data_IF_881661043882
#
_entry.id   IF_881661043882
#
_cell.length_a   1.000
_cell.length_b   1.000
_cell.length_c   1.000
_cell.angle_alpha   90.00
_cell.angle_beta   90.00
_cell.angle_gamma   90.00
#
_symmetry.space_group_name_H-M   'P 1'
#
loop_
_entity.id
_entity.type
_entity.pdbx_description
1 polymer ?
#
# COMPACT_ATOMS: atom_id res chain seq x y z
N UNK A 1 9.67 15.13 22.69
CA UNK A 1 9.04 16.04 21.67
C UNK A 1 8.23 14.69 20.99
N UNK A 2 6.77 14.81 21.17
CA UNK A 2 5.90 14.02 20.02
C UNK A 2 5.88 13.44 18.88
N UNK A 3 6.60 12.22 18.45
CA UNK A 3 7.16 11.61 17.24
C UNK A 3 5.60 12.09 16.29
N UNK A 4 5.77 12.86 14.90
CA UNK A 4 4.64 13.18 13.97
C UNK A 4 4.42 11.54 14.12
N UNK A 5 2.92 11.24 13.84
CA UNK A 5 2.55 10.10 13.36
C UNK A 5 1.66 10.05 12.15
N UNK A 6 1.80 9.31 11.46
CA UNK A 6 0.87 9.23 10.20
C UNK A 6 -0.37 7.93 10.69
N UNK A 7 -1.64 8.04 9.94
CA UNK A 7 -2.47 7.48 10.43
C UNK A 7 -2.62 6.59 9.16
N UNK A 8 -2.92 4.66 9.14
CA UNK A 8 -3.41 4.03 7.69
C UNK A 8 -5.04 3.67 8.87
N UNK A 9 -6.24 3.29 7.65
CA UNK A 9 -7.54 2.72 7.93
C UNK A 9 -7.29 1.51 7.14
N UNK A 10 -7.55 0.56 7.38
CA UNK A 10 -8.02 -0.88 7.20
C UNK A 10 -9.42 -1.78 6.94
N UNK A 11 -9.63 -2.44 6.35
CA UNK A 11 -10.76 -3.32 6.34
C UNK A 11 -9.88 -4.79 6.77
N UNK A 12 -10.41 -5.09 7.62
CA UNK A 12 -10.26 -6.06 7.86
C UNK A 12 -11.49 -7.50 7.98
N UNK A 13 -10.96 -8.82 7.80
CA UNK A 13 -12.20 -9.97 7.93
C UNK A 13 -11.28 -10.51 8.57
N UNK A 14 -11.72 -11.34 9.94
CA UNK A 14 -11.27 -12.33 10.81
C UNK A 14 -11.77 -13.53 11.22
N UNK A 15 -11.59 -14.67 11.77
CA UNK A 15 -12.49 -15.07 12.73
C UNK A 15 -12.49 -15.14 13.98
N UNK A 16 -11.28 -14.36 14.35
CA UNK A 16 -10.45 -13.70 15.51
C UNK A 16 -11.54 -12.61 16.35
N UNK A 17 -11.07 -12.34 17.79
CA UNK A 17 -11.32 -10.64 18.09
C UNK A 17 -10.63 -9.59 17.08
N UNK A 18 -11.22 -9.18 16.80
CA UNK A 18 -10.73 -7.80 16.11
C UNK A 18 -9.98 -6.92 16.51
N UNK A 19 -10.39 -6.82 18.19
CA UNK A 19 -9.41 -5.96 18.71
C UNK A 19 -7.64 -6.85 18.96
N UNK A 20 -7.63 -8.07 19.42
CA UNK A 20 -6.43 -8.63 18.85
C UNK A 20 -5.25 -8.69 18.30
N UNK A 21 -6.57 -8.97 16.51
CA UNK A 21 -5.71 -8.89 15.35
C UNK A 21 -5.25 -7.16 14.68
N UNK A 22 -6.35 -6.57 15.61
CA UNK A 22 -5.56 -4.95 15.38
C UNK A 22 -4.06 -5.15 16.19
N UNK A 23 -3.86 -5.35 17.27
CA UNK A 23 -2.53 -5.40 18.04
C UNK A 23 -1.49 -6.33 17.27
N UNK A 24 -1.92 -7.07 16.89
CA UNK A 24 -0.98 -7.73 15.91
C UNK A 24 -0.39 -7.08 14.64
N UNK A 25 -1.53 -6.47 14.00
CA UNK A 25 -1.63 -5.79 12.87
C UNK A 25 -0.55 -4.86 13.01
N UNK A 26 -0.54 -4.22 14.18
CA UNK A 26 0.25 -3.24 14.54
C UNK A 26 1.32 -2.98 15.28
N UNK A 27 1.77 -4.14 15.71
CA UNK A 27 3.24 -5.00 16.45
C UNK A 27 3.93 -5.50 15.51
N UNK A 28 3.26 -6.28 13.97
CA UNK A 28 4.43 -6.79 12.87
C UNK A 28 5.16 -5.70 12.18
N UNK A 29 4.41 -4.18 12.15
CA UNK A 29 4.76 -3.09 11.14
C UNK A 29 5.42 -2.52 11.99
N UNK A 30 5.66 -2.71 13.10
CA UNK A 30 6.46 -1.88 14.26
C UNK A 30 7.47 -2.42 15.12
N UNK A 31 7.25 -2.29 16.53
CA UNK A 31 7.60 -3.42 17.56
C UNK A 31 6.73 -3.79 18.32
N UNK A 32 6.89 -5.02 19.47
CA UNK A 32 5.80 -5.27 20.01
C UNK A 32 5.41 -6.44 19.33
N UNK A 33 6.16 -7.30 18.18
CA UNK A 33 5.19 -7.99 17.82
C UNK A 33 4.93 -9.54 18.57
N UNK A 34 4.77 -10.48 18.16
CA UNK A 34 4.34 -11.93 19.05
C UNK A 34 5.51 -12.45 20.37
N UNK A 35 6.89 -11.72 20.29
CA UNK A 35 7.38 -11.62 21.84
C UNK A 35 8.50 -10.42 21.80
N UNK A 36 8.55 -10.45 22.96
CA UNK A 36 9.39 -9.59 23.69
C UNK A 36 10.81 -9.49 23.16
N UNK A 37 11.72 -9.38 22.46
CA UNK A 37 12.86 -9.55 22.42
C UNK A 37 13.99 -9.03 23.24
N UNK A 38 15.43 -9.72 23.24
CA UNK A 38 16.59 -8.94 23.82
C UNK A 38 16.30 -7.86 23.45
N UNK A 39 16.98 -6.51 24.06
CA UNK A 39 16.78 -4.93 23.78
C UNK A 39 15.53 -4.61 22.93
N UNK A 40 14.79 -4.87 23.61
CA UNK A 40 13.60 -4.02 22.92
C UNK A 40 12.82 -3.40 24.78
N UNK A 41 13.89 -2.44 25.03
CA UNK A 41 13.23 -1.77 26.37
C UNK A 41 11.97 -1.16 25.91
N UNK A 42 11.00 -0.58 27.05
CA UNK A 42 9.79 -0.14 27.11
C UNK A 42 9.98 1.28 26.66
N UNK A 43 10.76 2.21 26.54
CA UNK A 43 11.69 3.40 26.40
C UNK A 43 11.59 3.37 24.42
N UNK A 44 12.13 2.25 24.25
CA UNK A 44 12.10 1.76 22.62
C UNK A 44 10.35 1.64 22.29
N UNK A 45 9.48 0.84 22.95
CA UNK A 45 8.29 0.39 22.15
C UNK A 45 7.38 1.74 22.39
N UNK A 46 7.53 2.53 23.57
CA UNK A 46 6.94 3.48 23.49
C UNK A 46 7.15 4.68 21.86
N UNK A 47 8.41 4.57 21.78
CA UNK A 47 8.70 5.54 20.41
C UNK A 47 8.61 4.84 20.07
N UNK A 48 8.68 3.86 19.16
CA UNK A 48 8.54 3.51 17.99
C UNK A 48 7.32 2.21 17.59
N UNK A 49 6.33 1.86 18.42
CA UNK A 49 5.57 1.15 18.60
C UNK A 49 4.07 1.63 17.36
N UNK A 50 3.47 1.22 16.67
CA UNK A 50 2.64 1.80 16.17
C UNK A 50 1.01 1.09 16.94
N UNK A 51 -0.02 2.50 17.11
CA UNK A 51 -1.12 2.27 18.25
C UNK A 51 -1.67 2.07 16.96
N UNK A 52 -2.89 1.14 17.82
CA UNK A 52 -4.37 1.10 17.63
C UNK A 52 -5.33 1.95 17.81
N UNK A 53 -5.70 3.17 17.34
CA UNK A 53 -6.13 4.06 17.74
C UNK A 53 -8.07 3.67 17.66
N UNK A 54 -8.61 2.90 16.72
CA UNK A 54 -9.47 2.61 16.99
C UNK A 54 -10.32 1.09 16.20
N UNK A 55 -11.06 0.42 16.70
CA UNK A 55 -11.28 -1.01 16.09
C UNK A 55 -13.15 -0.58 15.95
N UNK A 56 -13.61 -0.72 14.76
CA UNK A 56 -15.41 -0.16 14.38
C UNK A 56 -15.77 -1.32 14.00
N UNK A 57 -16.36 -2.11 14.69
CA UNK A 57 -17.33 -3.76 14.03
C UNK A 57 -17.71 -3.01 12.83
N UNK A 58 -17.90 -3.90 11.82
CA UNK A 58 -19.25 -3.84 10.58
C UNK A 58 -20.24 -4.89 10.54
N UNK A 59 -19.36 -6.03 10.27
CA UNK A 59 -20.66 -7.14 10.35
C UNK A 59 -20.13 -8.59 10.16
N UNK A 60 -21.47 -9.29 10.11
CA UNK A 60 -20.23 -11.12 9.83
C UNK A 60 -20.69 -11.34 8.27
N UNK A 61 -19.79 -12.17 8.37
CA UNK A 61 -19.67 -13.04 7.04
C UNK A 61 -19.64 -14.84 7.38
N UNK A 62 -20.62 -15.06 6.87
CA UNK A 62 -20.49 -17.12 6.97
C UNK A 62 -19.38 -17.91 6.52
N UNK A 63 -19.09 -17.22 5.65
CA UNK A 63 -18.03 -17.85 5.25
C UNK A 63 -16.48 -16.73 4.79
N UNK A 64 -15.25 -17.60 4.71
CA UNK A 64 -14.51 -16.33 4.31
C UNK A 64 -14.01 -15.47 2.95
N UNK A 65 -13.62 -14.16 2.71
CA UNK A 65 -13.53 -13.61 1.49
C UNK A 65 -12.27 -14.22 1.28
N UNK A 66 -11.26 -14.67 1.31
CA UNK A 66 -10.40 -15.57 0.94
C UNK A 66 -10.30 -16.75 1.11
N UNK A 67 -10.84 -17.56 0.77
CA UNK A 67 -11.56 -19.11 0.94
C UNK A 67 -9.77 -20.32 1.29
N UNK A 68 -8.94 -19.59 0.84
CA UNK A 68 -7.40 -20.36 0.60
C UNK A 68 -6.73 -19.69 1.58
N UNK A 69 -6.58 -18.91 3.01
CA UNK A 69 -6.41 -17.87 4.13
C UNK A 69 -5.43 -18.95 4.67
N UNK A 70 -3.84 -18.74 5.06
CA UNK A 70 -3.34 -19.69 5.77
C UNK A 70 -3.08 -20.50 7.08
N UNK A 71 -4.59 -19.82 7.89
CA UNK A 71 -5.42 -20.47 8.96
C UNK A 71 -5.88 -21.55 8.25
N UNK A 72 -7.08 -21.15 7.22
CA UNK A 72 -7.98 -22.71 7.17
C UNK A 72 -6.78 -23.85 6.17
N UNK A 73 -5.96 -23.72 5.61
CA UNK A 73 -4.83 -24.48 4.69
C UNK A 73 -3.96 -25.46 6.03
N UNK A 74 -4.80 -24.60 7.31
CA UNK A 74 -3.64 -25.70 8.20
C UNK A 74 -4.97 -26.19 9.31
N UNK A 75 -5.92 -26.44 8.87
CA UNK A 75 -7.09 -27.17 9.70
C UNK A 75 -7.25 -26.36 10.99
N UNK A 76 -6.95 -25.37 11.23
CA UNK A 76 -7.40 -24.86 12.37
C UNK A 76 -8.20 -24.56 13.13
N UNK A 77 -9.17 -24.85 12.10
CA UNK A 77 -10.96 -24.24 11.89
C UNK A 77 -11.46 -25.42 11.43
N UNK A 78 -11.78 -26.21 12.74
CA UNK A 78 -12.61 -27.59 12.67
C UNK A 78 -14.22 -27.16 12.52
N UNK A 79 -14.53 -26.00 13.17
CA UNK A 79 -15.88 -25.81 13.52
C UNK A 79 -16.83 -24.78 12.72
N UNK A 80 -17.82 -24.06 12.45
CA UNK A 80 -18.18 -23.81 11.39
C UNK A 80 -17.96 -22.03 12.13
N UNK A 81 -17.46 -21.50 11.99
CA UNK A 81 -17.07 -20.44 12.73
C UNK A 81 -18.04 -18.95 11.46
N UNK A 82 -17.89 -17.99 12.31
CA UNK A 82 -18.53 -16.32 11.49
C UNK A 82 -17.08 -15.65 11.52
N UNK A 83 -16.95 -14.86 10.01
CA UNK A 83 -15.51 -14.41 10.43
C UNK A 83 -16.29 -12.33 10.47
N UNK A 84 -15.56 -12.03 11.48
CA UNK A 84 -16.39 -10.52 11.43
C UNK A 84 -15.39 -9.59 10.60
N UNK A 85 -15.70 -8.95 10.81
CA UNK A 85 -15.44 -7.43 9.24
C UNK A 85 -15.23 -6.45 10.44
N UNK A 86 -14.42 -5.67 10.67
CA UNK A 86 -13.83 -4.39 11.42
C UNK A 86 -13.32 -3.90 10.54
N UNK A 87 -13.27 -2.00 11.03
CA UNK A 87 -12.40 -1.36 10.21
C UNK A 87 -11.03 -0.69 11.53
N UNK A 88 -9.98 -0.53 11.34
CA UNK A 88 -9.37 -0.51 11.92
C UNK A 88 -8.48 0.48 11.74
N UNK A 89 -8.03 1.69 12.59
CA UNK A 89 -7.55 2.74 12.42
C UNK A 89 -5.76 2.72 13.20
N UNK A 90 -5.02 2.49 12.73
CA UNK A 90 -3.58 2.49 13.09
C UNK A 90 -2.74 3.39 13.14
N UNK A 91 -1.81 4.07 14.00
CA UNK A 91 -1.12 5.29 13.60
C UNK A 91 0.48 4.86 13.96
N UNK A 92 1.64 5.11 13.13
CA UNK A 92 2.51 4.76 12.85
C UNK A 92 3.45 5.89 13.22
N UNK A 93 4.92 5.94 14.10
CA UNK A 93 5.82 6.97 14.00
C UNK A 93 6.51 7.57 12.89
N UNK A 94 6.27 8.54 12.52
CA UNK A 94 6.78 8.95 10.85
C UNK A 94 8.63 8.64 11.44
N UNK A 95 8.96 8.70 12.10
CA UNK A 95 10.50 8.35 12.41
C UNK A 95 10.92 6.77 12.30
N UNK A 96 10.15 6.43 12.20
CA UNK A 96 10.14 4.44 11.58
C UNK A 96 10.57 4.57 10.38
N UNK A 97 9.58 5.42 9.55
CA UNK A 97 10.07 5.02 7.92
C UNK A 97 10.83 6.53 7.35
N UNK A 98 10.92 7.53 7.99
CA UNK A 98 11.97 8.67 7.38
C UNK A 98 11.27 9.17 6.19
N UNK A 99 11.97 10.11 5.61
CA UNK A 99 11.46 9.98 3.86
C UNK A 99 11.59 9.41 3.01
N UNK A 100 10.75 7.48 2.66
CA UNK A 100 11.18 6.97 2.23
C UNK A 100 10.12 6.30 1.68
N UNK A 101 9.26 6.43 0.20
CA UNK A 101 7.99 5.97 -0.21
C UNK A 101 7.85 4.33 -0.18
N UNK A 102 8.97 3.94 -0.47
CA UNK A 102 9.23 2.59 -0.30
C UNK A 102 9.04 1.92 0.97
N UNK A 103 9.68 2.45 2.08
CA UNK A 103 9.36 1.71 3.25
C UNK A 103 8.06 2.66 4.02
N UNK A 104 7.39 3.51 3.51
CA UNK A 104 6.26 3.34 3.96
C UNK A 104 5.22 2.37 3.25
N UNK A 105 5.31 2.26 2.14
CA UNK A 105 4.31 1.37 1.45
C UNK A 105 4.31 -0.08 2.02
N UNK A 106 5.60 -0.39 1.99
CA UNK A 106 6.07 -1.69 2.90
C UNK A 106 5.58 -1.76 4.26
N UNK A 107 5.88 -0.62 5.22
CA UNK A 107 5.22 -0.51 6.54
C UNK A 107 3.28 -0.60 6.49
N UNK A 108 2.73 -0.22 5.56
CA UNK A 108 0.92 -0.07 5.52
C UNK A 108 1.00 -1.37 4.66
N UNK A 109 1.35 -1.87 3.97
CA UNK A 109 1.08 -3.10 3.40
C UNK A 109 2.05 -4.61 3.07
N UNK A 110 3.10 -4.49 3.30
CA UNK A 110 4.11 -5.15 3.77
C UNK A 110 3.64 -6.49 3.86
N UNK A 111 4.34 -7.48 5.17
CA UNK A 111 3.53 -8.56 5.72
C UNK A 111 2.09 -8.54 6.52
N UNK A 112 1.72 -7.55 6.25
CA UNK A 112 0.16 -7.41 6.95
C UNK A 112 -0.55 -8.66 5.88
N UNK A 113 -0.45 -8.78 4.33
CA UNK A 113 -0.97 -9.21 3.50
C UNK A 113 -0.74 -10.85 4.06
N UNK A 114 0.03 -11.04 4.59
CA UNK A 114 0.09 -12.49 5.21
C UNK A 114 0.03 -12.83 6.53
N UNK A 115 -0.56 -12.21 7.24
CA UNK A 115 -0.92 -12.55 8.42
C UNK A 115 -1.77 -13.71 9.16
N UNK A 116 -1.89 -14.83 9.02
CA UNK A 116 -2.70 -16.02 9.41
C UNK A 116 -3.70 -15.59 10.39
N UNK A 117 -3.66 -14.43 10.83
CA UNK A 117 -4.89 -13.80 11.67
C UNK A 117 -5.81 -13.69 10.66
N UNK A 118 -5.69 -13.22 9.75
CA UNK A 118 -6.85 -12.12 8.93
C UNK A 118 -7.18 -13.07 7.52
N UNK A 119 -8.26 -13.41 7.32
CA UNK A 119 -9.10 -14.08 5.76
C UNK A 119 -9.14 -13.13 4.65
N UNK A 120 -9.20 -11.84 4.86
CA UNK A 120 -9.75 -10.76 4.06
C UNK A 120 -8.83 -9.36 4.77
N UNK A 121 -8.07 -8.62 4.08
CA UNK A 121 -7.52 -7.05 4.50
C UNK A 121 -6.85 -6.23 3.08
N UNK A 122 -7.56 -4.91 3.58
CA UNK A 122 -7.75 -3.77 2.34
C UNK A 122 -7.12 -2.16 3.10
N UNK A 123 -5.64 -2.14 2.73
CA UNK A 123 -5.50 -0.71 3.00
C UNK A 123 -6.77 0.13 2.33
N UNK A 124 -7.54 0.98 3.08
CA UNK A 124 -8.68 1.87 2.64
C UNK A 124 -8.05 2.93 2.58
N UNK A 125 -7.65 3.62 3.53
CA UNK A 125 -6.74 4.86 3.23
C UNK A 125 -5.43 5.08 4.34
N UNK A 126 -5.33 6.09 3.74
CA UNK A 126 -3.85 6.85 4.71
C UNK A 126 -3.95 8.11 5.00
N UNK A 127 -3.79 9.20 6.12
CA UNK A 127 -3.68 10.43 6.58
C UNK A 127 -2.13 10.47 6.94
N UNK A 128 -1.36 11.02 5.81
CA UNK A 128 -0.23 11.49 6.13
C UNK A 128 0.13 12.90 6.97
N UNK A 129 0.87 13.69 7.77
CA UNK A 129 1.06 14.98 8.70
C UNK A 129 1.56 15.70 7.22
N UNK A 130 1.07 17.01 7.11
CA UNK A 130 1.70 17.78 6.42
C UNK A 130 3.45 17.87 6.37
N UNK A 131 4.04 18.05 7.17
CA UNK A 131 5.13 18.09 7.31
C UNK A 131 6.22 16.89 6.94
N UNK A 132 5.62 16.13 6.92
CA UNK A 132 5.88 14.76 6.09
C UNK A 132 5.95 14.46 4.65
N UNK A 133 4.51 15.11 3.89
CA UNK A 133 4.45 15.05 2.87
C UNK A 133 5.17 16.57 2.01
N UNK A 134 5.31 17.10 2.98
CA UNK A 134 6.52 17.85 2.30
C UNK A 134 7.71 18.30 2.41
N UNK A 135 8.35 16.84 2.79
CA UNK A 135 9.70 16.19 2.30
C UNK A 135 9.85 15.75 0.90
N UNK A 136 8.91 16.04 0.12
CA UNK A 136 8.70 15.02 -1.13
C UNK A 136 8.34 15.77 -2.54
N UNK A 137 8.89 15.66 -3.39
CA UNK A 137 9.08 16.33 -4.84
C UNK A 137 6.97 15.83 -5.44
N UNK A 138 6.31 17.25 -5.22
CA UNK A 138 5.08 16.50 -6.35
C UNK A 138 5.50 16.61 -7.45
N UNK A 139 4.90 15.72 -8.43
CA UNK A 139 4.43 15.81 -9.55
C UNK A 139 4.72 16.73 -10.21
N UNK A 140 5.80 17.05 -10.88
CA UNK A 140 6.24 18.23 -11.79
C UNK A 140 4.81 18.96 -12.69
N UNK A 141 4.02 17.98 -13.31
CA UNK A 141 3.19 18.33 -14.47
C UNK A 141 2.30 18.37 -13.81
N UNK A 142 0.57 18.40 -13.32
CA UNK A 142 -0.34 17.56 -13.01
C UNK A 142 -0.97 18.08 -14.35
N UNK A 143 -2.83 17.79 -14.47
CA UNK A 143 -3.30 17.95 -15.80
C UNK A 143 -3.35 18.80 -16.68
N UNK A 144 -3.49 20.60 -15.67
CA UNK A 144 -2.64 21.34 -16.45
C UNK A 144 -1.61 21.82 -16.99
N UNK A 145 -0.60 21.15 -16.44
CA UNK A 145 0.82 21.07 -17.28
C UNK A 145 1.09 20.22 -18.11
N UNK A 146 0.34 19.21 -18.18
CA UNK A 146 0.21 17.75 -19.11
C UNK A 146 -0.34 18.56 -20.09
N UNK A 147 -1.41 19.30 -20.28
CA UNK A 147 -2.17 19.61 -21.18
C UNK A 147 -1.64 20.72 -21.83
N UNK A 148 -0.63 21.56 -21.05
CA UNK A 148 0.09 22.44 -21.88
C UNK A 148 1.20 22.02 -22.51
N UNK A 149 1.99 20.96 -22.20
CA UNK A 149 3.19 20.51 -22.76
C UNK A 149 2.36 19.43 -24.13
N UNK A 150 1.48 18.85 -24.20
CA UNK A 150 1.02 18.40 -25.42
C UNK A 150 -0.13 19.44 -26.53
N UNK A 151 0.09 20.26 -25.56
CA UNK A 151 -0.85 21.56 -26.48
C UNK A 151 -2.38 20.96 -26.97
N UNK A 152 -3.05 19.51 -26.20
CA UNK A 152 -4.16 19.56 -26.89
C UNK A 152 -5.17 19.56 -25.47
N UNK A 153 -6.06 20.54 -25.60
CA UNK A 153 -7.49 20.68 -25.23
C UNK A 153 -8.69 20.15 -25.40
N UNK A 154 -9.74 19.99 -25.10
CA UNK A 154 -11.20 19.99 -25.16
C UNK A 154 -11.40 18.34 -25.36
N UNK A 155 -10.64 17.25 -25.65
CA UNK A 155 -10.43 16.17 -25.87
C UNK A 155 -9.69 15.30 -24.73
N UNK A 156 -9.73 13.77 -24.73
CA UNK A 156 -8.82 12.90 -24.11
C UNK A 156 -7.55 12.93 -25.31
N UNK A 157 -6.18 12.48 -23.95
CA UNK A 157 -5.40 12.23 -24.80
C UNK A 157 -5.11 11.04 -25.37
N UNK A 158 -4.29 10.80 -26.66
CA UNK A 158 -4.40 9.37 -27.22
C UNK A 158 -2.62 9.00 -26.73
N UNK A 159 -2.54 7.83 -26.32
CA UNK A 159 -0.98 7.31 -25.79
C UNK A 159 -0.91 6.28 -26.38
N UNK A 160 0.11 6.12 -26.71
CA UNK A 160 0.64 4.25 -26.88
C UNK A 160 1.86 4.02 -26.00
N UNK A 161 2.40 2.42 -26.04
CA UNK A 161 3.14 2.39 -25.49
C UNK A 161 4.08 1.61 -26.45
N UNK A 162 5.18 1.45 -26.42
CA UNK A 162 6.14 1.01 -27.32
C UNK A 162 6.18 -0.57 -27.64
N UNK A 163 5.71 -1.26 -28.48
CA UNK A 163 5.99 -3.05 -28.69
C UNK A 163 6.38 -3.27 -30.05
N UNK A 164 7.56 -4.13 -30.12
CA UNK A 164 8.44 -4.90 -28.66
C UNK A 164 8.72 -3.95 -27.73
N UNK A 165 8.89 -4.35 -27.52
CA UNK A 165 9.24 -3.39 -25.52
C UNK A 165 11.20 -4.00 -25.67
N UNK A 166 11.57 -5.08 -26.51
CA UNK A 166 12.40 -5.92 -25.87
C UNK A 166 12.86 -6.14 -27.55
N UNK A 167 14.39 -6.49 -27.79
CA UNK A 167 15.05 -7.01 -29.49
C UNK A 167 14.98 -5.69 -30.39
N UNK A 168 14.48 -4.57 -29.97
CA UNK A 168 15.00 -3.77 -31.05
C UNK A 168 16.23 -3.08 -30.51
N UNK A 169 17.33 -2.38 -31.65
CA UNK A 169 18.04 -1.31 -31.42
C UNK A 169 17.57 0.14 -31.04
N UNK A 170 18.49 1.00 -30.87
CA UNK A 170 18.12 2.57 -30.61
C UNK A 170 17.12 3.05 -31.60
N UNK A 171 18.05 2.65 -33.44
CA UNK A 171 17.92 3.36 -34.25
C UNK A 171 15.90 2.52 -34.83
N UNK A 172 15.77 1.35 -34.16
CA UNK A 172 14.68 0.74 -34.56
C UNK A 172 13.52 1.32 -33.96
N UNK A 173 13.91 1.64 -32.70
CA UNK A 173 12.90 2.24 -31.75
C UNK A 173 12.66 3.30 -31.96
N UNK A 174 13.85 4.43 -32.50
CA UNK A 174 13.64 5.72 -32.80
C UNK A 174 12.91 5.80 -34.04
N UNK A 175 12.60 4.74 -35.58
CA UNK A 175 11.93 4.70 -36.09
C UNK A 175 10.69 4.48 -35.99
N UNK A 176 10.58 3.33 -34.81
CA UNK A 176 9.53 3.41 -34.73
C UNK A 176 8.43 4.40 -33.83
N UNK A 177 8.67 5.14 -32.82
CA UNK A 177 8.38 6.32 -32.09
C UNK A 177 8.38 7.11 -33.14
N UNK A 178 9.01 7.64 -34.27
CA UNK A 178 8.99 8.52 -35.42
C UNK A 178 7.54 8.31 -36.18
N UNK A 179 7.63 6.82 -36.26
CA UNK A 179 6.38 6.31 -37.25
C UNK A 179 5.01 6.83 -36.27
N UNK A 180 4.97 6.25 -34.53
CA UNK A 180 3.80 6.57 -33.77
C UNK A 180 3.49 7.81 -33.71
N UNK A 181 4.46 8.78 -33.76
CA UNK A 181 4.11 10.57 -34.07
C UNK A 181 3.48 10.53 -35.23
N UNK A 182 3.67 10.77 -35.93
CA UNK A 182 3.32 10.80 -37.98
C UNK A 182 1.71 10.55 -37.46
N UNK A 183 1.17 9.01 -36.58
CA UNK A 183 -0.21 8.50 -36.68
C UNK A 183 -0.59 9.20 -35.60
N UNK A 184 -0.24 10.83 -34.78
CA UNK A 184 -0.67 11.63 -34.52
C UNK A 184 -1.38 11.55 -32.91
N UNK A 185 -0.69 10.08 -32.12
CA UNK A 185 -0.38 10.29 -30.62
C UNK A 185 0.13 11.17 -30.09
N UNK A 186 -0.48 11.21 -28.65
CA UNK A 186 -0.26 12.87 -28.04
C UNK A 186 1.23 12.20 -27.14
N UNK A 187 1.20 11.03 -26.74
CA UNK A 187 2.35 10.48 -25.93
C UNK A 187 3.10 8.83 -26.18
N UNK A 188 3.97 9.10 -25.97
CA UNK A 188 4.44 7.37 -26.06
C UNK A 188 5.03 7.15 -24.80
N UNK A 189 4.89 5.98 -24.40
CA UNK A 189 5.33 5.48 -22.62
C UNK A 189 6.44 4.19 -23.44
N UNK A 190 7.72 4.50 -22.95
CA UNK A 190 8.21 3.26 -22.73
C UNK A 190 7.90 1.98 -21.82
N UNK A 191 8.14 1.01 -21.83
CA UNK A 191 7.71 -0.13 -21.27
C UNK A 191 8.88 -0.21 -20.22
N UNK A 192 8.26 -0.96 -19.41
CA UNK A 192 8.98 -1.35 -18.00
C UNK A 192 10.60 -1.91 -18.09
N UNK A 193 10.33 -2.71 -18.75
CA UNK A 193 11.54 -3.87 -19.53
C UNK A 193 12.27 -3.49 -21.11
N UNK A 194 11.90 -1.76 -21.20
CA UNK A 194 12.70 -1.49 -22.70
C UNK A 194 14.36 -1.27 -22.31
N UNK A 195 14.86 -2.13 -23.34
CA UNK A 195 16.42 -1.94 -23.15
C UNK A 195 17.23 -2.03 -24.69
#
# INVERSE_FOLDING_TARGET
>A
MSSSRFEATYLIETPLDPAHVAEVLAGEQSCGTFTRVEGETDALRERARATVESVELLDVAPAPSLPNGWMQRRGMFDTPQTWQRARLRVSFPCDNIGPNLPTLAATVSGNLYDLGEVTGLRLESMKLPSAYRAQFDMPRHGISGTRALTGVYGRPLIGTIIKPNVGLSAEETGDLAGRLCAAGVDFIKDDEVCA
#
